data_IF_350545123627
#
_entry.id   IF_350545123627
#
_cell.length_a   1.000
_cell.length_b   1.000
_cell.length_c   1.000
_cell.angle_alpha   90.00
_cell.angle_beta   90.00
_cell.angle_gamma   90.00
#
_symmetry.space_group_name_H-M   'P 1'
#
loop_
_entity.id
_entity.type
_entity.pdbx_description
1 polymer ?
#
# COMPACT_ATOMS: atom_id res chain seq x y z
N UNK A 1 -24.91 -5.03 20.95
CA UNK A 1 -24.08 -4.12 20.07
C UNK A 1 -23.08 -4.70 19.56
N UNK A 2 -23.70 -4.71 18.15
CA UNK A 2 -22.84 -5.52 16.81
C UNK A 2 -21.35 -5.06 17.31
N UNK A 3 -20.24 -5.56 17.52
CA UNK A 3 -19.02 -5.65 17.06
C UNK A 3 -18.97 -5.95 14.92
N UNK A 4 -18.65 -5.42 14.62
CA UNK A 4 -18.29 -5.48 13.10
C UNK A 4 -17.20 -5.94 13.21
N UNK A 5 -16.98 -7.61 12.93
CA UNK A 5 -15.70 -7.79 12.74
C UNK A 5 -15.00 -7.82 11.37
N UNK A 6 -15.77 -7.77 10.49
CA UNK A 6 -15.59 -7.10 8.93
C UNK A 6 -14.27 -6.19 8.99
N UNK A 7 -14.42 -4.77 9.63
CA UNK A 7 -12.89 -3.99 9.09
C UNK A 7 -11.49 -4.35 9.89
N UNK A 8 -11.53 -4.78 10.82
CA UNK A 8 -10.30 -5.67 11.69
C UNK A 8 -9.14 -6.86 10.12
N UNK A 9 -10.22 -7.43 9.80
CA UNK A 9 -9.80 -8.57 8.68
C UNK A 9 -9.63 -7.81 7.41
N UNK A 10 -10.09 -7.09 7.13
CA UNK A 10 -9.64 -6.52 5.80
C UNK A 10 -8.61 -5.94 5.16
N UNK A 11 -7.51 -5.02 6.16
CA UNK A 11 -6.23 -4.67 6.33
C UNK A 11 -5.91 -5.18 5.95
N UNK A 12 -5.22 -6.57 6.96
CA UNK A 12 -4.48 -7.43 6.67
C UNK A 12 -4.22 -7.96 5.42
N UNK A 13 -5.55 -8.45 5.05
CA UNK A 13 -5.73 -9.09 3.79
C UNK A 13 -5.36 -8.36 2.55
N UNK A 14 -5.70 -6.85 2.46
CA UNK A 14 -5.05 -6.27 1.64
C UNK A 14 -3.59 -5.58 1.74
N UNK A 15 -3.03 -5.36 2.57
CA UNK A 15 -1.38 -5.52 2.27
C UNK A 15 -1.24 -7.01 2.37
N UNK A 16 -1.34 -8.25 2.35
CA UNK A 16 -0.72 -9.83 1.77
C UNK A 16 -1.44 -9.48 0.45
N UNK A 17 -2.41 -9.01 -0.20
CA UNK A 17 -2.57 -9.17 -1.62
C UNK A 17 -1.75 -8.09 -2.33
N UNK A 18 -1.58 -6.62 -1.94
CA UNK A 18 -0.66 -6.24 -2.22
C UNK A 18 1.03 -6.22 -2.32
N UNK A 19 1.22 -7.16 -1.21
CA UNK A 19 2.68 -7.15 -0.61
C UNK A 19 3.04 -8.59 -1.61
N UNK A 20 2.43 -9.89 -2.21
CA UNK A 20 2.21 -10.64 -2.66
C UNK A 20 2.60 -10.29 -4.24
N UNK A 21 1.28 -9.28 -4.65
CA UNK A 21 1.26 -8.56 -6.15
C UNK A 21 3.14 -7.80 -6.13
N UNK A 22 3.62 -7.51 -5.63
CA UNK A 22 4.67 -6.31 -5.57
C UNK A 22 5.80 -7.51 -5.99
N UNK A 23 5.56 -8.74 -4.78
CA UNK A 23 7.07 -10.02 -4.82
C UNK A 23 6.63 -10.22 -6.03
N UNK A 24 5.86 -10.54 -7.06
CA UNK A 24 5.01 -11.51 -8.10
C UNK A 24 5.89 -10.26 -9.46
N UNK A 25 5.42 -9.09 -9.35
CA UNK A 25 6.09 -8.33 -10.17
C UNK A 25 7.41 -8.10 -9.84
N UNK A 26 7.77 -7.97 -8.97
CA UNK A 26 9.39 -7.94 -8.32
C UNK A 26 10.16 -9.03 -9.34
N UNK A 27 9.59 -10.17 -8.80
CA UNK A 27 9.90 -11.60 -9.34
C UNK A 27 10.11 -11.72 -10.97
N UNK A 28 9.45 -10.78 -11.81
CA UNK A 28 8.86 -10.43 -13.36
C UNK A 28 10.40 -10.35 -14.13
N UNK A 29 11.31 -9.31 -13.28
CA UNK A 29 12.44 -9.38 -13.37
C UNK A 29 13.61 -10.42 -13.54
N UNK A 30 13.80 -11.54 -12.89
CA UNK A 30 14.52 -12.46 -12.37
C UNK A 30 14.22 -13.51 -13.92
N UNK A 31 15.00 -14.55 -13.75
CA UNK A 31 14.70 -15.87 -14.29
C UNK A 31 13.99 -16.91 -13.57
N UNK A 32 13.34 -17.85 -13.79
CA UNK A 32 12.86 -17.88 -15.47
C UNK A 32 11.47 -17.03 -15.51
N UNK A 33 10.99 -16.31 -14.89
CA UNK A 33 10.01 -15.74 -15.09
C UNK A 33 10.24 -14.71 -16.28
N UNK A 34 11.32 -14.23 -16.13
CA UNK A 34 11.94 -12.64 -17.17
C UNK A 34 11.73 -13.13 -18.91
N UNK A 35 12.15 -14.60 -19.25
CA UNK A 35 11.53 -14.56 -20.24
C UNK A 35 10.22 -15.10 -21.31
N UNK A 36 9.49 -15.46 -19.91
CA UNK A 36 7.99 -15.72 -20.05
C UNK A 36 6.78 -14.20 -20.56
N UNK A 37 5.59 -14.86 -21.30
CA UNK A 37 4.85 -13.54 -21.09
C UNK A 37 4.00 -13.35 -19.82
N UNK A 38 4.34 -14.08 -18.41
CA UNK A 38 3.89 -13.57 -17.71
C UNK A 38 5.02 -12.53 -16.94
N UNK A 39 6.24 -12.72 -17.26
CA UNK A 39 6.95 -11.51 -16.94
C UNK A 39 7.21 -10.68 -17.60
N UNK A 40 6.40 -10.46 -18.82
CA UNK A 40 6.35 -8.67 -19.05
C UNK A 40 4.53 -8.21 -18.76
N UNK A 41 4.05 -9.22 -18.39
CA UNK A 41 3.38 -8.71 -17.54
C UNK A 41 3.18 -7.68 -16.02
N UNK A 42 4.18 -8.36 -15.24
CA UNK A 42 4.59 -8.66 -14.28
C UNK A 42 5.55 -7.29 -14.32
N UNK A 43 6.27 -6.84 -15.39
CA UNK A 43 7.08 -5.43 -15.52
C UNK A 43 6.13 -4.57 -15.45
N UNK A 44 4.88 -4.77 -16.22
CA UNK A 44 4.12 -3.62 -16.61
C UNK A 44 3.56 -3.55 -15.73
N UNK A 45 3.10 -4.39 -14.68
CA UNK A 45 2.06 -4.25 -13.47
C UNK A 45 3.12 -3.36 -12.20
N UNK A 46 4.38 -3.72 -12.38
CA UNK A 46 5.49 -3.30 -11.51
C UNK A 46 5.39 -1.71 -11.50
N UNK A 47 5.39 -1.38 -13.07
CA UNK A 47 5.40 0.13 -13.09
C UNK A 47 4.50 0.73 -12.62
N UNK A 48 2.97 0.38 -13.33
CA UNK A 48 1.89 0.61 -12.96
C UNK A 48 1.22 0.71 -11.25
N UNK A 49 2.09 0.04 -10.65
CA UNK A 49 1.95 0.17 -9.40
C UNK A 49 2.86 1.25 -8.90
N UNK A 50 4.07 1.13 -9.11
CA UNK A 50 5.13 2.15 -8.64
C UNK A 50 4.70 3.45 -9.10
N UNK A 51 3.87 3.92 -10.32
CA UNK A 51 3.72 4.95 -10.49
C UNK A 51 2.26 5.49 -10.19
N UNK A 52 1.57 4.69 -9.87
CA UNK A 52 0.10 5.43 -8.49
C UNK A 52 0.39 5.17 -7.38
N UNK A 53 1.38 4.05 -6.45
CA UNK A 53 1.83 3.81 -5.22
C UNK A 53 2.34 5.46 -5.34
N UNK A 54 3.44 6.26 -6.05
CA UNK A 54 4.18 7.18 -6.32
C UNK A 54 2.85 8.55 -5.90
N UNK A 55 2.28 8.95 -6.91
CA UNK A 55 1.14 9.31 -6.80
C UNK A 55 0.48 9.90 -5.66
N UNK A 56 -0.10 8.03 -5.06
CA UNK A 56 -0.69 8.54 -3.49
C UNK A 56 0.20 8.88 -2.80
N UNK A 57 1.41 8.32 -2.78
CA UNK A 57 2.79 9.09 -1.91
C UNK A 57 2.26 10.94 -2.09
N UNK A 58 2.53 11.21 -3.56
CA UNK A 58 2.53 12.98 -3.04
C UNK A 58 1.15 13.91 -2.71
N UNK A 59 -0.31 12.73 -3.47
CA UNK A 59 -1.55 13.33 -3.39
C UNK A 59 -1.80 13.36 -1.63
N UNK A 60 -1.13 12.19 -0.68
CA UNK A 60 -1.57 12.01 0.46
C UNK A 60 -0.64 12.73 1.82
N UNK A 61 0.44 13.19 1.04
CA UNK A 61 1.58 13.98 1.65
C UNK A 61 1.14 15.06 2.68
N UNK A 62 -0.42 15.66 2.48
CA UNK A 62 -0.74 16.39 3.52
C UNK A 62 -1.17 15.61 4.59
N UNK A 63 -1.79 14.44 4.58
CA UNK A 63 -2.21 13.66 5.35
C UNK A 63 -1.24 13.22 6.32
N UNK A 64 -0.30 12.75 5.29
CA UNK A 64 1.02 11.73 6.37
C UNK A 64 2.14 12.59 6.87
N UNK A 65 1.51 14.40 6.78
CA UNK A 65 2.66 15.15 7.49
C UNK A 65 1.76 15.13 8.71
N UNK A 66 0.33 15.01 9.12
CA UNK A 66 -0.23 15.09 9.71
C UNK A 66 -0.10 13.90 11.30
N UNK A 67 0.46 12.94 10.73
CA UNK A 67 1.12 11.32 11.52
C UNK A 67 1.67 12.22 12.43
N UNK A 68 1.55 11.91 14.13
CA UNK A 68 3.21 11.66 15.12
C UNK A 68 3.65 10.89 14.75
N UNK A 69 4.05 9.91 13.48
CA UNK A 69 5.08 8.72 13.01
C UNK A 69 6.02 9.58 12.32
N UNK A 70 7.22 9.28 12.49
CA UNK A 70 8.07 10.01 11.22
C UNK A 70 7.67 9.69 9.84
N UNK A 71 7.80 10.85 8.92
CA UNK A 71 7.33 11.16 7.76
C UNK A 71 7.77 10.02 6.71
N UNK A 72 8.98 9.79 6.82
CA UNK A 72 9.65 8.91 5.66
C UNK A 72 9.42 7.66 6.04
N UNK A 73 8.51 7.34 7.07
CA UNK A 73 7.98 6.00 7.28
C UNK A 73 6.81 6.01 6.54
N UNK A 74 5.89 6.98 6.94
CA UNK A 74 4.60 7.17 6.56
C UNK A 74 4.84 7.01 4.69
N UNK A 75 5.50 8.08 4.35
CA UNK A 75 5.83 7.79 2.67
C UNK A 75 6.16 6.57 2.17
N UNK A 76 7.19 5.91 2.95
CA UNK A 76 7.46 4.46 2.49
C UNK A 76 5.91 3.37 2.78
N UNK A 77 5.62 3.62 3.54
CA UNK A 77 4.16 2.74 3.82
C UNK A 77 3.24 2.97 2.85
N UNK A 78 3.30 4.20 2.65
CA UNK A 78 2.16 4.80 1.31
C UNK A 78 2.64 3.88 0.24
N UNK A 79 3.97 4.22 -0.05
CA UNK A 79 4.46 3.58 -1.24
C UNK A 79 4.14 2.00 -1.79
N UNK A 80 4.48 1.66 -0.24
CA UNK A 80 4.34 -0.07 -0.29
C UNK A 80 3.05 -0.39 -0.48
N UNK A 81 1.87 -0.05 0.49
CA UNK A 81 0.24 -0.13 0.50
C UNK A 81 -0.86 0.39 0.18
N UNK A 82 -0.20 1.75 -0.35
CA UNK A 82 -0.94 2.90 -0.95
C UNK A 82 -2.22 3.53 -0.28
N UNK A 83 -3.14 3.28 -0.52
CA UNK A 83 -4.28 4.01 0.09
C UNK A 83 -4.86 3.19 1.24
N UNK A 84 -4.70 1.65 1.47
CA UNK A 84 -4.81 0.72 2.45
C UNK A 84 -3.95 1.48 3.33
N UNK A 85 -3.05 2.22 3.40
CA UNK A 85 -2.39 2.25 4.58
C UNK A 85 -2.85 3.98 5.19
N UNK A 86 -3.13 4.56 4.19
CA UNK A 86 -3.40 6.05 4.76
C UNK A 86 -5.26 5.71 5.03
N UNK A 87 -6.19 5.33 5.08
CA UNK A 87 -7.25 5.03 5.08
C UNK A 87 -7.24 4.14 6.44
N UNK A 88 -6.18 3.49 6.90
CA UNK A 88 -6.34 3.04 8.21
C UNK A 88 -5.57 4.25 9.30
N UNK A 89 -4.05 5.29 9.13
CA UNK A 89 -3.99 6.27 9.12
C UNK A 89 -5.10 7.49 9.70
N UNK A 90 -6.00 7.44 8.65
CA UNK A 90 -6.77 8.23 8.52
C UNK A 90 -7.89 8.28 9.95
N UNK A 91 -8.22 6.83 9.96
CA UNK A 91 -8.82 6.28 11.29
C UNK A 91 -8.11 6.08 12.46
N UNK A 92 -7.02 5.77 12.64
CA UNK A 92 -6.61 6.82 13.82
C UNK A 92 -6.09 8.34 14.17
N UNK A 93 -6.08 8.80 12.90
CA UNK A 93 -6.19 10.47 13.14
C UNK A 93 -7.67 11.01 13.60
N UNK A 94 -8.58 10.44 13.50
CA UNK A 94 -10.29 10.81 13.50
C UNK A 94 -10.38 10.26 14.66
N UNK A 95 -9.79 8.86 14.89
CA UNK A 95 -10.05 8.41 16.55
C UNK A 95 -9.62 9.28 17.10
N UNK A 96 -7.99 10.11 17.21
CA UNK A 96 -7.39 10.39 18.62
C UNK A 96 -8.32 11.87 18.53
N UNK A 97 -8.69 12.31 17.66
CA UNK A 97 -9.41 13.93 17.94
C UNK A 97 -10.79 14.08 18.91
N UNK A 98 -11.31 12.61 19.34
CA UNK A 98 -11.88 12.84 20.38
C UNK A 98 -11.69 12.30 21.83
N UNK A 99 -10.30 13.22 22.00
CA UNK A 99 -9.53 13.00 23.44
C UNK A 99 -9.38 14.74 23.70
#
# INVERSE_FOLDING_TARGET
>A
MSERPGSESIYPIGKIIIGVTWLFATASFFPPLETTAAGGFGRTLFLALAVVHAIECLVFLGVLRRSPRPLAGEIWQTFLFGIVHVSALRRELGDGSGR
#
